data_IF_360018626177
#
_entry.id   IF_360018626177
#
_cell.length_a   1.000
_cell.length_b   1.000
_cell.length_c   1.000
_cell.angle_alpha   90.00
_cell.angle_beta   90.00
_cell.angle_gamma   90.00
#
_symmetry.space_group_name_H-M   'P 1'
#
loop_
_entity.id
_entity.type
_entity.pdbx_description
1 polymer ?
#
# COMPACT_ATOMS: atom_id res chain seq x y z
N UNK A 1 -18.22 -40.94 -20.92
CA UNK A 1 -17.58 -39.85 -20.56
C UNK A 1 -17.93 -39.64 -19.28
N UNK A 2 -17.56 -39.74 -18.21
CA UNK A 2 -17.97 -38.97 -17.09
C UNK A 2 -16.54 -37.97 -16.91
N UNK A 3 -16.79 -36.87 -17.36
CA UNK A 3 -15.72 -36.12 -16.48
C UNK A 3 -16.42 -35.48 -15.27
N UNK A 4 -16.26 -35.52 -14.10
CA UNK A 4 -15.26 -35.24 -13.27
C UNK A 4 -16.08 -34.24 -12.13
N UNK A 5 -17.03 -34.72 -11.13
CA UNK A 5 -17.39 -34.00 -10.24
C UNK A 5 -17.01 -33.62 -9.01
N UNK A 6 -15.99 -34.67 -8.91
CA UNK A 6 -15.29 -34.12 -7.72
C UNK A 6 -14.39 -32.74 -8.09
N UNK A 7 -13.61 -32.99 -9.44
CA UNK A 7 -12.66 -31.44 -9.26
C UNK A 7 -13.57 -30.39 -9.07
N UNK A 8 -14.76 -30.22 -9.99
CA UNK A 8 -15.54 -29.28 -9.40
C UNK A 8 -16.21 -28.56 -8.21
N UNK A 9 -15.91 -29.91 -7.32
CA UNK A 9 -16.49 -29.89 -5.37
C UNK A 9 -15.60 -29.12 -5.21
N UNK A 10 -13.89 -29.73 -5.30
CA UNK A 10 -12.79 -29.55 -5.03
C UNK A 10 -12.57 -27.91 -5.19
N UNK A 11 -12.67 -27.34 -6.41
CA UNK A 11 -12.45 -26.26 -6.37
C UNK A 11 -13.08 -25.15 -6.10
N UNK A 12 -14.42 -25.70 -5.18
CA UNK A 12 -15.39 -24.52 -5.14
C UNK A 12 -15.27 -24.42 -3.39
N UNK A 13 -14.39 -25.77 -2.93
CA UNK A 13 -14.27 -25.60 -1.52
C UNK A 13 -13.25 -24.73 -1.81
N UNK A 14 -11.99 -24.83 -2.52
CA UNK A 14 -10.28 -24.12 -1.86
C UNK A 14 -11.04 -22.52 -2.06
N UNK A 15 -11.65 -21.97 -3.41
CA UNK A 15 -12.57 -21.01 -3.59
C UNK A 15 -12.93 -20.50 -2.54
N UNK A 16 -14.06 -21.17 -1.70
CA UNK A 16 -14.75 -20.57 -0.32
C UNK A 16 -13.52 -20.54 0.70
N UNK A 17 -12.36 -21.22 0.87
CA UNK A 17 -11.54 -21.08 1.80
C UNK A 17 -10.66 -20.18 1.56
N UNK A 18 -10.27 -19.85 0.73
CA UNK A 18 -9.77 -18.18 0.24
C UNK A 18 -10.30 -17.34 0.81
N UNK A 19 -11.26 -17.17 0.12
CA UNK A 19 -12.95 -16.00 0.54
C UNK A 19 -12.75 -15.60 2.10
N UNK A 20 -13.11 -16.98 2.69
CA UNK A 20 -12.70 -17.02 3.92
C UNK A 20 -11.70 -16.25 4.85
N UNK A 21 -10.26 -16.86 4.50
CA UNK A 21 -9.55 -16.16 4.87
C UNK A 21 -9.61 -15.16 4.43
N UNK A 22 -9.50 -14.46 3.74
CA UNK A 22 -9.07 -12.95 3.35
C UNK A 22 -9.89 -12.38 3.81
N UNK A 23 -11.47 -12.53 4.12
CA UNK A 23 -12.06 -11.94 4.99
C UNK A 23 -11.52 -12.10 6.38
N UNK A 24 -10.96 -13.12 7.10
CA UNK A 24 -10.62 -12.85 8.40
C UNK A 24 -9.49 -12.10 8.53
N UNK A 25 -8.22 -12.17 7.70
CA UNK A 25 -6.86 -11.35 7.30
C UNK A 25 -7.27 -9.89 7.33
N UNK A 26 -8.37 -9.27 6.87
CA UNK A 26 -8.82 -7.84 6.72
C UNK A 26 -9.26 -7.67 7.67
N UNK A 27 -10.44 -8.47 8.12
CA UNK A 27 -10.79 -8.00 9.72
C UNK A 27 -9.90 -8.28 10.98
N UNK A 28 -8.46 -8.78 10.97
CA UNK A 28 -7.70 -8.91 11.79
C UNK A 28 -6.58 -7.94 11.48
N UNK A 29 -6.46 -7.40 10.57
CA UNK A 29 -5.33 -6.24 10.28
C UNK A 29 -6.37 -4.66 10.27
N UNK A 30 -8.05 -4.97 10.38
CA UNK A 30 -8.38 -3.62 10.57
C UNK A 30 -8.72 -3.51 12.42
N UNK A 31 -8.59 -4.32 12.70
CA UNK A 31 -8.59 -4.94 13.92
C UNK A 31 -6.80 -4.09 15.19
N UNK A 32 -6.02 -4.83 14.39
CA UNK A 32 -4.95 -4.48 14.43
C UNK A 32 -4.45 -3.18 14.65
N UNK A 33 -4.88 -2.55 13.42
CA UNK A 33 -5.10 -0.97 13.50
C UNK A 33 -5.78 0.14 14.04
N UNK A 34 -7.35 -0.89 14.61
CA UNK A 34 -7.69 0.47 15.40
C UNK A 34 -6.81 0.28 16.57
N UNK A 35 -6.46 -0.88 17.28
CA UNK A 35 -5.66 -1.05 18.36
C UNK A 35 -4.82 -0.44 18.89
N UNK A 36 -3.50 -0.69 17.38
CA UNK A 36 -2.57 0.05 17.66
C UNK A 36 -2.41 1.62 17.16
N UNK A 37 -3.34 2.06 16.92
CA UNK A 37 -3.85 3.43 16.02
C UNK A 37 -4.22 4.22 17.65
N UNK A 38 -4.97 3.63 18.42
CA UNK A 38 -5.56 3.77 19.91
C UNK A 38 -4.72 3.89 21.12
N UNK A 39 -3.71 2.80 20.81
CA UNK A 39 -2.70 2.75 22.19
C UNK A 39 -3.25 2.09 23.09
N UNK A 40 -4.54 1.19 22.77
CA UNK A 40 -5.48 -0.02 23.98
C UNK A 40 -3.67 -0.95 23.50
N UNK A 41 -2.94 -1.50 22.91
CA UNK A 41 -2.02 -2.48 23.42
C UNK A 41 -0.58 -1.89 22.57
N UNK A 42 0.10 -1.51 23.22
CA UNK A 42 1.48 -0.73 23.34
C UNK A 42 1.19 0.84 22.89
N UNK A 43 2.00 1.50 22.54
CA UNK A 43 2.07 2.79 22.18
C UNK A 43 1.44 3.37 20.87
N UNK A 44 0.42 4.60 20.75
CA UNK A 44 -0.05 4.60 19.74
C UNK A 44 0.95 4.91 17.96
N UNK A 45 0.88 3.99 16.78
CA UNK A 45 1.67 4.25 15.73
C UNK A 45 2.12 5.38 15.33
N UNK A 46 1.32 6.72 15.51
CA UNK A 46 1.92 8.19 15.40
C UNK A 46 2.79 8.38 16.30
N UNK A 47 2.41 7.91 17.31
CA UNK A 47 3.19 8.30 19.11
C UNK A 47 4.96 7.77 18.64
N UNK A 48 5.28 6.64 18.42
CA UNK A 48 6.00 5.84 17.77
C UNK A 48 7.16 6.42 17.11
N UNK A 49 6.16 7.01 16.04
CA UNK A 49 6.90 7.76 14.45
C UNK A 49 7.04 8.92 15.28
N UNK A 50 6.59 9.75 15.66
CA UNK A 50 6.98 11.11 16.11
C UNK A 50 8.09 10.99 17.02
N UNK A 51 8.48 9.81 17.65
CA UNK A 51 9.59 9.53 18.46
C UNK A 51 11.08 9.62 18.10
N UNK A 52 10.96 9.18 16.64
CA UNK A 52 12.45 9.22 15.83
C UNK A 52 11.29 10.19 14.11
N UNK A 53 11.96 11.72 15.01
CA UNK A 53 11.33 12.38 13.22
C UNK A 53 12.65 12.67 12.77
N UNK A 54 12.29 12.38 11.19
CA UNK A 54 13.30 12.52 10.01
C UNK A 54 12.93 13.84 9.44
N UNK A 55 13.65 13.53 8.15
CA UNK A 55 13.25 15.08 7.08
C UNK A 55 12.53 14.65 6.33
N UNK A 56 11.96 13.21 6.25
CA UNK A 56 11.22 12.63 5.32
C UNK A 56 10.22 11.77 6.45
N UNK A 57 9.41 12.33 7.36
CA UNK A 57 8.18 11.33 7.77
C UNK A 57 7.07 12.39 7.75
N UNK A 58 6.21 12.13 7.16
CA UNK A 58 4.66 12.56 6.67
C UNK A 58 3.99 12.85 7.77
N UNK A 59 3.31 14.00 8.22
CA UNK A 59 2.90 14.64 9.02
C UNK A 59 1.78 14.11 9.82
N UNK A 60 1.60 14.38 10.88
CA UNK A 60 0.81 13.26 11.50
C UNK A 60 -1.28 12.71 11.11
N UNK A 61 -1.32 14.00 10.25
CA UNK A 61 -2.80 13.46 9.16
C UNK A 61 -2.68 12.63 8.11
N UNK A 62 -1.36 11.95 7.43
CA UNK A 62 -0.71 11.46 6.76
C UNK A 62 -1.35 9.91 6.60
N UNK A 63 -1.87 9.52 8.40
CA UNK A 63 -1.49 8.28 8.97
C UNK A 63 -3.23 7.78 8.59
N UNK A 64 -4.11 9.04 8.11
CA UNK A 64 -5.49 8.68 8.02
C UNK A 64 -5.91 7.86 7.12
N UNK A 65 -4.93 8.14 6.13
CA UNK A 65 -4.85 6.97 4.89
C UNK A 65 -5.40 5.39 5.26
N UNK A 66 -4.67 5.32 6.20
CA UNK A 66 -4.41 3.61 6.80
C UNK A 66 -5.95 3.61 7.09
N UNK A 67 -6.61 4.17 7.83
CA UNK A 67 -8.50 4.11 7.85
C UNK A 67 -9.04 3.62 6.56
N UNK A 68 -8.77 4.55 5.44
CA UNK A 68 -9.13 4.30 4.05
C UNK A 68 -8.52 2.80 3.79
N UNK A 69 -7.42 2.67 3.95
CA UNK A 69 -6.93 1.17 3.35
C UNK A 69 -7.60 0.05 4.27
N UNK A 70 -8.22 0.28 5.25
CA UNK A 70 -9.17 -1.30 5.72
C UNK A 70 -10.39 -1.34 5.41
N UNK A 71 -10.95 0.07 5.22
CA UNK A 71 -12.46 0.07 4.74
C UNK A 71 -12.01 -0.37 3.35
N UNK A 72 -11.25 0.11 2.20
CA UNK A 72 -11.27 -0.73 0.94
C UNK A 72 -10.46 -2.13 0.63
N UNK A 73 -9.88 -2.24 1.80
CA UNK A 73 -9.86 -4.18 1.89
C UNK A 73 -10.89 -4.95 2.40
N UNK A 74 -11.88 -4.40 3.01
CA UNK A 74 -12.75 -5.16 4.11
C UNK A 74 -13.94 -5.29 2.65
N UNK A 75 -13.93 -3.78 2.27
CA UNK A 75 -15.35 -4.18 0.68
C UNK A 75 -14.49 -5.14 -0.38
N UNK A 76 -13.04 -5.13 -1.02
CA UNK A 76 -12.48 -5.86 -1.69
C UNK A 76 -12.87 -7.10 -1.09
N UNK A 77 -12.57 -7.63 0.35
CA UNK A 77 -12.83 -9.23 0.55
C UNK A 77 -14.37 -9.33 0.72
N UNK A 78 -15.15 -8.63 0.86
CA UNK A 78 -16.72 -8.90 1.25
C UNK A 78 -17.15 -9.40 -0.29
N UNK A 79 -16.39 -8.37 -1.28
CA UNK A 79 -16.29 -8.47 -3.34
C UNK A 79 -16.12 -9.79 -3.61
N UNK A 80 -14.94 -10.18 -2.95
CA UNK A 80 -14.12 -11.49 -3.34
C UNK A 80 -14.96 -12.97 -2.92
N UNK A 81 -15.51 -12.52 -1.83
CA UNK A 81 -15.91 -13.66 -1.03
C UNK A 81 -17.44 -13.82 -1.52
N UNK A 82 -18.53 -12.71 -2.80
CA UNK A 82 -19.62 -12.97 -2.96
C UNK A 82 -19.48 -14.07 -4.22
N UNK A 83 -20.64 -15.32 -3.90
CA UNK A 83 -20.32 -16.69 -5.26
C UNK A 83 -20.60 -16.11 -6.67
N UNK A 84 -20.94 -15.22 -7.44
CA UNK A 84 -20.47 -14.46 -8.29
C UNK A 84 -18.62 -14.25 -9.01
N UNK A 85 -17.84 -13.67 -7.55
CA UNK A 85 -16.92 -13.24 -7.56
C UNK A 85 -15.52 -14.43 -7.11
N UNK A 86 -15.72 -15.13 -6.35
CA UNK A 86 -15.00 -15.81 -5.85
C UNK A 86 -14.23 -17.01 -6.28
N UNK A 87 -14.95 -17.27 -7.64
CA UNK A 87 -14.63 -18.40 -8.78
C UNK A 87 -13.74 -17.13 -9.36
N UNK A 88 -13.86 -15.83 -9.80
CA UNK A 88 -12.93 -15.55 -10.82
C UNK A 88 -11.75 -15.04 -10.73
N UNK A 89 -10.69 -16.01 -12.05
CA UNK A 89 -9.78 -16.37 -11.92
C UNK A 89 -8.55 -15.07 -11.25
N UNK A 90 -8.89 -13.91 -11.67
CA UNK A 90 -8.59 -12.68 -10.86
C UNK A 90 -8.39 -12.64 -9.77
N UNK A 91 -9.57 -13.18 -8.56
CA UNK A 91 -9.42 -13.22 -6.88
C UNK A 91 -8.96 -14.40 -6.89
N UNK A 92 -8.81 -15.97 -7.83
CA UNK A 92 -8.12 -16.38 -7.33
C UNK A 92 -6.57 -16.29 -7.38
N UNK A 93 -5.77 -15.29 -8.48
CA UNK A 93 -4.84 -15.38 -8.43
C UNK A 93 -4.24 -14.30 -7.34
N UNK A 94 -4.55 -13.17 -6.58
CA UNK A 94 -4.28 -12.38 -5.96
C UNK A 94 -5.02 -12.22 -4.53
N UNK A 95 -5.74 -13.50 -3.90
CA UNK A 95 -6.78 -13.72 -2.92
C UNK A 95 -5.47 -14.24 -1.88
N UNK A 96 -4.71 -15.09 -1.95
CA UNK A 96 -3.73 -15.07 -0.99
C UNK A 96 -2.64 -14.45 -0.79
N UNK A 97 -2.71 -13.29 -2.10
CA UNK A 97 -1.37 -12.55 -1.30
C UNK A 97 -2.01 -11.23 -0.64
N UNK A 98 -3.33 -10.83 -0.98
CA UNK A 98 -4.18 -10.37 0.02
C UNK A 98 -4.44 -10.77 1.64
N UNK A 99 -4.73 -12.50 1.73
CA UNK A 99 -4.76 -13.02 2.68
C UNK A 99 -3.10 -12.25 3.94
N UNK A 100 -2.30 -12.60 2.73
CA UNK A 100 -0.40 -12.70 3.09
C UNK A 100 -0.44 -11.35 3.69
N UNK A 101 -0.92 -10.12 3.14
CA UNK A 101 -1.08 -8.82 3.60
C UNK A 101 -1.39 -8.34 4.34
N UNK A 102 -2.91 -8.95 4.93
CA UNK A 102 -3.70 -8.25 5.94
C UNK A 102 -3.00 -8.82 7.38
N UNK A 103 -2.06 -9.91 7.14
CA UNK A 103 -1.17 -11.19 8.25
C UNK A 103 -0.07 -10.05 8.50
N UNK A 104 0.45 -9.83 7.52
CA UNK A 104 1.75 -9.20 7.87
C UNK A 104 1.68 -7.57 8.09
N UNK A 105 0.42 -7.09 7.81
CA UNK A 105 -0.22 -5.79 8.26
C UNK A 105 -0.41 -5.59 9.53
N UNK A 106 -1.20 -6.73 9.88
CA UNK A 106 -1.03 -6.67 11.81
C UNK A 106 0.12 -6.93 12.13
N UNK A 107 0.66 -7.64 11.86
CA UNK A 107 2.27 -7.92 12.65
C UNK A 107 2.89 -6.66 12.36
N UNK A 108 2.68 -6.16 11.77
CA UNK A 108 3.95 -4.84 11.68
C UNK A 108 3.66 -3.61 12.49
N UNK A 109 1.95 -3.63 12.46
CA UNK A 109 1.20 -2.81 13.94
C UNK A 109 1.82 -3.19 14.88
N UNK A 110 1.63 -4.90 15.27
CA UNK A 110 2.02 -4.92 16.64
C UNK A 110 3.55 -4.83 17.28
N UNK A 111 4.33 -5.04 16.08
CA UNK A 111 5.71 -5.09 15.71
C UNK A 111 6.11 -3.35 16.35
N UNK A 112 5.66 -2.14 15.78
CA UNK A 112 5.65 -1.49 15.79
C UNK A 112 5.45 -0.24 17.34
N UNK A 113 4.24 -0.70 17.54
CA UNK A 113 3.79 -0.16 18.57
C UNK A 113 4.27 -0.58 19.99
N UNK A 114 5.11 -1.88 19.86
CA UNK A 114 6.35 -2.44 21.07
C UNK A 114 8.09 -1.75 20.67
N UNK A 115 7.62 -0.98 19.90
CA UNK A 115 8.96 -0.08 19.69
C UNK A 115 10.54 -1.11 19.04
N UNK A 116 10.02 -2.01 18.72
CA UNK A 116 10.68 -3.55 17.55
C UNK A 116 10.92 -2.80 16.36
N UNK A 117 11.39 -1.85 16.15
CA UNK A 117 11.54 -0.83 14.50
C UNK A 117 12.93 -1.94 13.49
N UNK A 118 13.34 -2.74 13.64
CA UNK A 118 14.39 -3.09 12.96
C UNK A 118 13.07 -4.43 12.52
N UNK A 119 12.36 -5.23 13.13
CA UNK A 119 11.39 -5.90 13.11
C UNK A 119 10.33 -5.47 12.00
N UNK A 120 9.59 -4.29 12.64
CA UNK A 120 8.77 -3.76 12.37
C UNK A 120 9.07 -3.37 10.32
N UNK A 121 10.41 -2.62 10.04
CA UNK A 121 10.67 -2.36 8.91
C UNK A 121 10.65 -3.56 8.42
N UNK A 122 11.35 -4.97 8.49
CA UNK A 122 11.48 -6.27 7.63
C UNK A 122 9.92 -6.66 7.41
N UNK A 123 9.28 -6.51 8.42
CA UNK A 123 7.87 -6.89 7.95
C UNK A 123 6.92 -6.06 7.15
N UNK A 124 7.64 -4.34 7.16
CA UNK A 124 6.65 -3.41 5.93
C UNK A 124 7.54 -3.71 4.50
N UNK A 125 9.09 -4.50 4.80
CA UNK A 125 9.44 -4.65 3.16
C UNK A 125 8.57 -5.68 2.42
N UNK A 126 8.63 -7.04 3.71
CA UNK A 126 7.72 -8.26 2.98
C UNK A 126 6.43 -7.82 2.54
N UNK A 127 5.33 -7.21 3.65
CA UNK A 127 4.44 -6.46 3.38
C UNK A 127 4.17 -5.72 1.42
N UNK A 128 5.61 -5.04 1.58
CA UNK A 128 5.64 -4.40 0.14
C UNK A 128 5.74 -5.45 -0.96
N UNK A 129 6.74 -6.37 -0.72
CA UNK A 129 7.02 -7.62 -1.93
C UNK A 129 5.35 -8.22 -2.01
N UNK A 130 4.97 -8.21 -0.84
CA UNK A 130 3.25 -9.16 -1.27
C UNK A 130 2.60 -8.32 -2.02
N UNK A 131 1.95 -6.93 -1.70
CA UNK A 131 1.97 -6.38 -2.20
C UNK A 131 1.53 -6.04 -3.92
N UNK A 132 3.03 -5.67 -4.25
CA UNK A 132 3.81 -5.84 -5.73
C UNK A 132 3.16 -7.01 -6.07
N UNK A 133 3.72 -8.48 -5.71
CA UNK A 133 2.96 -9.21 -6.05
C UNK A 133 1.68 -9.29 -6.62
N UNK A 134 0.74 -8.86 -5.40
CA UNK A 134 -0.56 -8.74 -6.05
C UNK A 134 -0.92 -8.06 -6.99
N UNK A 135 -0.50 -7.20 -6.99
CA UNK A 135 -0.34 -5.33 -8.24
C UNK A 135 -0.28 -6.14 -9.33
N UNK A 136 0.74 -6.91 -9.91
CA UNK A 136 1.21 -7.01 -10.71
C UNK A 136 0.22 -7.87 -11.44
N UNK A 137 -0.24 -8.74 -10.09
CA UNK A 137 -0.75 -9.98 -10.86
C UNK A 137 -2.44 -9.45 -11.13
N UNK A 138 -2.66 -7.98 -10.28
CA UNK A 138 -3.99 -7.37 -10.64
C UNK A 138 -3.98 -6.92 -12.08
N UNK A 139 -2.99 -5.81 -12.49
CA UNK A 139 -2.81 -5.06 -13.28
C UNK A 139 -2.61 -6.30 -14.83
N UNK A 140 -2.47 -7.72 -14.58
CA UNK A 140 -2.49 -8.13 -15.72
C UNK A 140 -4.03 -9.11 -16.18
N UNK A 141 -4.77 -8.47 -15.43
CA UNK A 141 -6.49 -8.13 -15.85
C UNK A 141 -7.23 -7.32 -15.77
N UNK A 142 -7.05 -6.71 -17.57
CA UNK A 142 -8.33 -5.65 -17.44
C UNK A 142 -9.78 -5.46 -16.88
N UNK A 143 -9.62 -4.81 -16.50
CA UNK A 143 -10.82 -4.90 -15.45
C UNK A 143 -12.34 -4.97 -16.58
N UNK A 144 -13.41 -6.15 -15.90
CA UNK A 144 -15.10 -6.26 -16.42
C UNK A 144 -15.59 -4.86 -16.16
N UNK A 145 -15.51 -3.81 -15.62
CA UNK A 145 -15.92 -2.74 -16.11
C UNK A 145 -16.03 -2.04 -14.40
N UNK A 146 -16.59 -0.80 -13.94
CA UNK A 146 -16.66 0.53 -13.05
C UNK A 146 -16.06 -0.56 -12.09
N UNK A 147 -17.17 -1.47 -11.24
CA UNK A 147 -16.87 -2.00 -10.21
C UNK A 147 -15.77 -2.46 -9.78
N UNK A 148 -14.94 -3.39 -11.13
CA UNK A 148 -13.72 -3.68 -10.59
C UNK A 148 -12.69 -3.10 -10.30
N UNK A 149 -12.94 -1.88 -11.45
CA UNK A 149 -12.09 -0.45 -11.36
C UNK A 149 -11.73 -0.42 -9.43
N UNK A 150 -13.29 0.38 -9.19
CA UNK A 150 -13.01 1.04 -7.71
C UNK A 150 -13.13 -0.04 -6.55
N UNK A 151 -13.46 -1.80 -6.99
CA UNK A 151 -13.47 -2.64 -5.71
C UNK A 151 -12.71 -3.62 -5.82
N UNK A 152 -11.82 -3.71 -6.79
CA UNK A 152 -10.11 -4.28 -6.97
C UNK A 152 -9.00 -3.87 -7.10
N UNK A 153 -8.89 -2.89 -8.50
CA UNK A 153 -8.00 -2.28 -8.65
C UNK A 153 -7.45 -0.98 -7.87
N UNK A 154 -8.51 -0.17 -7.49
CA UNK A 154 -8.46 1.20 -6.30
C UNK A 154 -7.67 0.31 -5.13
N UNK A 155 -8.77 -0.60 -4.50
CA UNK A 155 -7.42 -0.56 -3.20
C UNK A 155 -6.59 -1.36 -3.07
N UNK A 156 -5.88 -2.26 -3.86
CA UNK A 156 -4.62 -2.81 -4.05
C UNK A 156 -3.62 -1.69 -4.32
N UNK A 157 -3.82 -1.02 -5.39
CA UNK A 157 -3.06 0.60 -5.32
C UNK A 157 -2.79 1.17 -4.86
N UNK A 158 -4.15 2.04 -3.57
CA UNK A 158 -4.40 2.65 -2.87
C UNK A 158 -2.47 1.79 -1.59
N UNK A 159 -3.43 0.74 -1.59
CA UNK A 159 -2.36 -0.15 -0.79
C UNK A 159 -0.76 0.02 -0.60
N UNK A 160 -0.66 -0.36 -1.85
CA UNK A 160 0.85 -0.61 -2.10
C UNK A 160 1.54 0.94 -2.67
N UNK A 161 1.03 1.98 -2.65
CA UNK A 161 1.05 3.20 -2.98
C UNK A 161 1.48 3.87 -2.11
N UNK A 162 0.84 3.68 -0.77
CA UNK A 162 0.60 3.98 0.61
C UNK A 162 2.25 3.06 1.27
N UNK A 163 1.99 1.95 1.32
CA UNK A 163 3.21 1.67 1.86
C UNK A 163 4.42 1.35 1.37
N UNK A 164 4.76 1.57 0.40
CA UNK A 164 5.92 2.08 -0.59
C UNK A 164 6.77 2.97 -0.59
N UNK A 165 5.92 4.17 0.20
CA UNK A 165 6.15 5.42 0.80
C UNK A 165 6.42 5.35 2.18
N UNK A 166 5.90 4.39 2.68
CA UNK A 166 5.88 4.10 4.15
C UNK A 166 7.69 3.01 4.64
N UNK A 167 8.22 2.07 3.75
CA UNK A 167 8.57 1.51 3.30
C UNK A 167 9.92 2.53 3.80
N UNK A 168 10.34 3.77 2.75
CA UNK A 168 11.34 4.57 2.72
C UNK A 168 11.45 5.53 3.79
N UNK A 169 10.27 5.85 4.15
CA UNK A 169 10.15 6.98 5.74
C UNK A 169 10.24 6.05 7.34
N UNK A 170 10.14 4.56 6.87
CA UNK A 170 10.15 3.68 7.89
C UNK A 170 11.71 3.26 7.83
N UNK A 171 12.31 2.73 7.24
CA UNK A 171 13.43 2.63 6.79
C UNK A 171 14.67 4.11 7.79
N UNK A 172 14.22 5.33 7.31
CA UNK A 172 15.18 6.54 7.98
C UNK A 172 14.61 6.41 9.15
N UNK A 173 13.38 6.24 10.18
CA UNK A 173 13.01 6.57 11.32
C UNK A 173 13.72 5.04 12.30
N UNK A 174 13.83 4.33 11.46
CA UNK A 174 14.61 3.07 11.96
C UNK A 174 16.14 3.19 12.04
N UNK A 175 16.85 3.97 11.12
CA UNK A 175 17.98 4.09 11.00
C UNK A 175 18.18 5.15 12.26
N UNK A 176 17.02 6.30 12.45
CA UNK A 176 17.38 6.77 14.03
C UNK A 176 17.26 6.57 14.86
N UNK A 177 16.29 5.34 14.97
CA UNK A 177 16.50 4.45 16.55
C UNK A 177 17.20 3.19 16.48
N UNK A 178 18.41 2.82 15.63
CA UNK A 178 19.44 2.49 15.84
C UNK A 178 21.14 3.61 16.12
N UNK A 179 20.42 5.01 16.01
CA UNK A 179 21.77 5.96 16.76
C UNK A 179 22.11 6.83 15.05
N UNK A 180 21.74 6.41 13.98
CA UNK A 180 22.02 7.22 12.51
C UNK A 180 21.97 8.26 12.42
N UNK A 181 22.55 9.22 12.80
CA UNK A 181 21.95 11.20 13.00
C UNK A 181 23.17 11.33 12.39
N UNK A 182 23.73 11.76 11.33
CA UNK A 182 24.18 12.13 10.54
C UNK A 182 24.35 13.99 10.38
N UNK A 183 24.94 14.52 10.24
CA UNK A 183 24.65 15.82 10.19
C UNK A 183 24.10 16.82 9.10
N UNK A 184 23.43 18.16 9.13
CA UNK A 184 22.97 18.49 7.80
C UNK A 184 23.52 18.40 6.74
N UNK A 185 24.72 18.56 6.94
CA UNK A 185 25.26 18.54 5.27
C UNK A 185 25.31 17.10 4.41
N UNK A 186 24.81 15.91 5.53
CA UNK A 186 24.85 14.69 4.89
C UNK A 186 23.47 14.59 4.80
N UNK A 187 22.36 14.53 5.56
CA UNK A 187 20.81 14.03 6.31
C UNK A 187 19.94 14.71 4.81
N UNK A 188 20.53 16.36 4.53
CA UNK A 188 19.41 16.79 3.76
C UNK A 188 19.73 16.09 2.26
N UNK A 189 20.48 15.91 1.86
CA UNK A 189 20.88 15.47 0.57
C UNK A 189 20.45 14.22 0.04
N UNK A 190 20.91 13.15 1.48
CA UNK A 190 20.06 11.81 1.46
C UNK A 190 18.39 11.77 1.66
N UNK A 191 17.80 12.73 2.71
CA UNK A 191 15.89 12.64 2.59
C UNK A 191 15.69 13.51 1.12
N UNK A 192 16.24 14.27 0.27
CA UNK A 192 15.81 14.73 -1.15
C UNK A 192 16.45 13.63 -1.90
N UNK A 193 17.48 12.59 -1.97
CA UNK A 193 17.15 12.05 -3.26
C UNK A 193 16.23 10.67 -2.72
N UNK A 194 16.48 10.15 -1.29
CA UNK A 194 15.34 9.36 -1.01
C UNK A 194 13.76 10.11 -1.59
N UNK A 195 13.43 10.97 -1.11
CA UNK A 195 12.10 11.45 -1.98
C UNK A 195 11.56 11.20 -3.46
N UNK A 196 13.57 12.26 -3.90
CA UNK A 196 13.18 11.93 -5.74
C UNK A 196 13.07 10.56 -6.27
N UNK A 197 14.02 9.65 -5.65
CA UNK A 197 13.80 8.17 -5.97
C UNK A 197 12.77 7.19 -5.40
N UNK A 198 12.01 7.48 -4.55
CA UNK A 198 10.52 7.20 -4.32
C UNK A 198 9.26 7.56 -5.71
N UNK A 199 9.66 8.96 -5.75
CA UNK A 199 8.87 9.48 -6.72
C UNK A 199 8.85 9.28 -8.10
N UNK A 200 10.52 9.33 -8.43
CA UNK A 200 10.68 8.47 -9.91
C UNK A 200 10.17 7.13 -10.12
N UNK A 201 10.48 6.13 -9.22
CA UNK A 201 9.91 4.91 -9.17
C UNK A 201 8.64 4.73 -9.10
N UNK A 202 8.01 5.80 -8.82
CA UNK A 202 6.56 5.65 -8.83
C UNK A 202 6.17 6.28 -10.17
N UNK A 203 6.59 7.47 -10.66
CA UNK A 203 6.49 7.72 -12.19
C UNK A 203 6.98 6.36 -12.56
N UNK A 204 7.78 5.82 -12.94
CA UNK A 204 8.06 4.59 -13.56
C UNK A 204 6.55 3.59 -13.56
N UNK A 205 6.45 3.38 -12.13
CA UNK A 205 5.16 2.53 -12.01
C UNK A 205 3.80 2.87 -12.59
N UNK A 206 3.69 4.61 -12.37
CA UNK A 206 2.85 4.64 -13.61
C UNK A 206 2.65 4.90 -15.00
N UNK A 207 3.66 4.43 -15.47
CA UNK A 207 3.78 4.59 -16.99
C UNK A 207 3.47 3.40 -17.50
N UNK A 208 4.62 2.64 -16.69
CA UNK A 208 4.48 0.96 -16.95
C UNK A 208 3.17 0.16 -16.74
N UNK A 209 2.50 0.06 -15.58
CA UNK A 209 1.70 -0.42 -15.30
C UNK A 209 -0.09 0.23 -15.89
N UNK A 210 -0.95 -0.71 -15.50
CA UNK A 210 -2.74 -0.13 -15.58
C UNK A 210 -2.86 -0.09 -14.34
N UNK A 211 -4.03 1.06 -14.55
CA UNK A 211 -4.85 0.90 -13.37
C UNK A 211 -4.45 1.87 -12.08
N UNK A 212 -3.59 2.62 -12.81
CA UNK A 212 -2.58 2.99 -11.44
C UNK A 212 -3.03 4.81 -11.01
N UNK A 213 -4.55 5.00 -11.14
CA UNK A 213 -4.80 6.47 -9.90
C UNK A 213 -4.92 5.83 -8.75
N UNK A 214 -5.07 4.75 -8.04
CA UNK A 214 -5.47 4.31 -6.68
C UNK A 214 -3.43 4.78 -6.32
N UNK A 215 -2.86 4.43 -6.61
CA UNK A 215 -1.14 3.97 -6.69
C UNK A 215 -1.31 5.35 -6.50
N UNK A 216 -0.96 6.56 -7.79
CA UNK A 216 -0.53 7.49 -7.47
C UNK A 216 -1.40 8.91 -6.94
N UNK A 217 -2.56 8.16 -6.57
CA UNK A 217 -3.02 8.91 -5.04
C UNK A 217 -2.18 9.44 -4.04
N UNK A 218 -1.97 7.51 -3.50
CA UNK A 218 -1.90 7.22 -1.74
C UNK A 218 -0.12 8.04 -2.11
N UNK A 219 1.01 7.80 -3.48
CA UNK A 219 2.23 8.21 -3.16
C UNK A 219 2.07 10.07 -2.89
N UNK A 220 0.78 10.63 -4.18
CA UNK A 220 1.04 12.17 -3.67
C UNK A 220 0.84 12.28 -2.37
N UNK A 221 -0.14 11.99 -2.06
CA UNK A 221 -0.80 12.07 0.04
C UNK A 221 0.28 11.83 0.44
N UNK A 222 1.38 10.67 0.20
CA UNK A 222 1.88 11.25 0.81
C UNK A 222 3.37 12.00 0.69
N UNK A 223 3.65 12.13 0.21
CA UNK A 223 4.41 12.74 -0.49
C UNK A 223 4.05 14.75 -0.34
N UNK A 224 2.69 14.68 -0.23
CA UNK A 224 2.33 16.01 0.14
C UNK A 224 2.23 16.19 1.69
N UNK A 225 1.95 15.26 2.67
CA UNK A 225 2.56 15.29 3.78
C UNK A 225 3.90 15.42 4.35
N UNK A 226 4.56 14.99 3.55
CA UNK A 226 6.31 14.89 3.60
C UNK A 226 6.53 16.16 4.12
N UNK A 227 5.98 16.89 2.54
CA UNK A 227 6.23 18.31 1.72
C UNK A 227 5.44 19.50 2.81
N UNK A 228 4.74 18.70 3.75
CA UNK A 228 3.95 19.79 4.93
C UNK A 228 4.61 19.77 6.31
N UNK A 229 5.11 18.99 6.50
CA UNK A 229 5.63 18.63 7.95
C UNK A 229 7.58 18.52 7.84
N UNK A 230 8.06 18.25 6.44
CA UNK A 230 9.76 18.64 6.67
C UNK A 230 9.55 20.16 7.02
N UNK A 231 11.29 20.23 8.06
CA UNK A 231 11.67 21.75 8.09
C UNK A 231 12.92 22.19 7.39
N UNK A 232 12.95 20.78 6.40
CA UNK A 232 14.27 21.52 5.30
C UNK A 232 12.80 21.51 3.80
N UNK A 233 13.59 22.96 3.32
CA UNK A 233 13.21 23.59 2.49
C UNK A 233 13.52 22.81 1.38
N UNK A 234 14.92 22.56 1.05
CA UNK A 234 15.27 21.40 0.06
C UNK A 234 14.10 20.30 -0.37
N UNK A 235 13.77 19.39 0.88
CA UNK A 235 13.06 18.46 1.24
C UNK A 235 11.84 18.40 0.60
N UNK A 236 11.36 19.55 1.38
CA UNK A 236 9.55 20.09 1.37
C UNK A 236 9.71 20.65 -0.66
N UNK A 237 10.78 21.42 -1.86
CA UNK A 237 10.85 20.95 -2.87
C UNK A 237 10.48 20.03 -3.45
N UNK A 238 11.53 18.99 -2.96
CA UNK A 238 11.65 17.75 -3.39
C UNK A 238 10.37 17.09 -3.57
N UNK A 239 9.37 17.06 -2.92
CA UNK A 239 8.60 16.50 -2.45
C UNK A 239 7.32 17.12 -3.46
N UNK A 240 7.45 18.34 -3.51
CA UNK A 240 6.33 18.70 -4.16
C UNK A 240 6.64 18.80 -6.01
N UNK A 241 7.97 18.78 -6.24
CA UNK A 241 8.21 18.14 -7.49
C UNK A 241 7.92 16.68 -7.64
N UNK A 242 7.96 16.09 -6.74
CA UNK A 242 7.70 14.49 -6.86
C UNK A 242 6.09 14.11 -6.90
N UNK A 243 4.31 15.00 -6.34
CA UNK A 243 4.01 15.06 -6.16
C UNK A 243 3.27 15.74 -7.87
N UNK A 244 3.84 16.56 -8.18
CA UNK A 244 3.85 17.38 -9.43
C UNK A 244 4.57 16.23 -10.56
N UNK A 245 4.75 15.49 -10.63
CA UNK A 245 5.62 14.79 -11.46
C UNK A 245 4.67 13.49 -11.39
N UNK A 246 4.31 13.11 -10.02
CA UNK A 246 3.22 11.70 -10.18
C UNK A 246 1.88 11.94 -10.65
N UNK A 247 1.35 13.24 -10.13
CA UNK A 247 -0.24 13.31 -10.69
C UNK A 247 0.15 13.92 -12.07
N UNK A 248 1.40 14.58 -13.03
CA UNK A 248 1.42 14.87 -14.50
C UNK A 248 1.59 13.38 -15.30
N UNK A 249 2.02 12.59 -14.42
CA UNK A 249 2.32 11.01 -14.95
C UNK A 249 0.84 10.52 -15.02
N UNK A 250 0.58 10.75 -13.88
CA UNK A 250 -1.08 9.60 -13.99
C UNK A 250 -1.71 10.27 -15.20
N UNK A 251 -1.85 11.38 -15.29
CA UNK A 251 -2.82 12.18 -15.89
C UNK A 251 -2.16 12.11 -17.35
N UNK A 252 -1.12 12.35 -17.88
CA UNK A 252 -0.41 12.14 -19.38
C UNK A 252 -0.63 10.66 -19.51
N UNK A 253 -0.85 9.35 -18.74
CA UNK A 253 -0.91 8.22 -18.78
C UNK A 253 -2.13 7.75 -19.14
N UNK A 254 -3.44 8.54 -18.36
CA UNK A 254 -4.78 8.72 -18.63
C UNK A 254 -4.57 9.42 -20.16
N UNK A 255 -4.47 10.21 -20.72
CA UNK A 255 -4.41 10.63 -22.29
C UNK A 255 -3.88 9.94 -23.18
N UNK A 256 -2.53 9.72 -23.24
CA UNK A 256 -2.09 8.65 -23.95
C UNK A 256 -2.69 7.62 -24.80
N UNK A 257 -3.35 7.32 -23.41
CA UNK A 257 -3.80 5.63 -23.72
C UNK A 257 -5.15 6.00 -24.70
N UNK A 258 -4.58 4.72 -25.92
CA UNK A 258 -5.81 4.66 -26.59
C UNK A 258 -7.22 3.93 -25.88
N UNK A 259 -6.89 3.71 -25.06
CA UNK A 259 -8.33 3.08 -24.12
C UNK A 259 -8.27 4.10 -22.47
N UNK A 260 -8.27 5.28 -22.44
CA UNK A 260 -8.48 5.87 -20.99
C UNK A 260 -8.59 5.15 -20.30
N UNK A 261 -10.12 4.28 -20.27
CA UNK A 261 -10.61 3.82 -19.07
C UNK A 261 -9.87 2.69 -18.31
N UNK A 262 -9.14 2.05 -19.03
CA UNK A 262 -8.36 0.75 -18.84
C UNK A 262 -6.99 1.35 -18.28
N UNK A 263 -6.37 2.37 -18.70
CA UNK A 263 -5.41 3.11 -18.25
C UNK A 263 -5.34 3.06 -17.06
N UNK A 264 -5.96 4.40 -17.05
CA UNK A 264 -6.68 4.98 -15.21
C UNK A 264 -6.90 3.76 -14.22
N UNK A 265 -8.03 3.33 -14.44
CA UNK A 265 -8.77 2.35 -13.89
C UNK A 265 -8.58 0.80 -13.46
N UNK A 266 -7.81 0.04 -14.81
CA UNK A 266 -8.03 -1.14 -15.41
C UNK A 266 -9.18 -1.29 -16.31
#
# INVERSE_FOLDING_TARGET
>A
MRRDGSGAVEGRRSDLVRAVALLAAVVLQAVAGAIGGSGAWGEPVGSVANSYPTLILPGGGAFSIWTLIYVLSIVLAVRAALPRQRRREVHRGVGWWLVAAGVLNAAWVVAFTQRWLVLAEAIIVALLVVLCTAWVKVTGHPAGGWADRLLLHTPIGVYVGWVGVATVSGAASTGVALGITPPPSVSVPLAVLAVLGTAVAAVVAVVWFFAVLGFAAAVAWALAWIAVATPSWPVAAAAIVGVLSVVSAAVLSFWRSRDRVRAAWG
#
